data_IF_423720566767
#
_entry.id   IF_423720566767
#
_cell.length_a   1.000
_cell.length_b   1.000
_cell.length_c   1.000
_cell.angle_alpha   90.00
_cell.angle_beta   90.00
_cell.angle_gamma   90.00
#
_symmetry.space_group_name_H-M   'P 1'
#
loop_
_entity.id
_entity.type
_entity.pdbx_description
1 polymer ?
#
# COMPACT_ATOMS: atom_id res chain seq x y z
N UNK A 1 28.27 34.29 -13.33
CA UNK A 1 28.78 33.81 -12.02
C UNK A 1 27.77 33.86 -11.52
N UNK A 2 25.99 33.42 -11.65
CA UNK A 2 24.91 33.61 -10.83
C UNK A 2 24.55 32.89 -10.10
N UNK A 3 24.39 33.04 -8.97
CA UNK A 3 24.51 32.89 -7.44
C UNK A 3 22.92 31.82 -7.72
N UNK A 4 22.75 30.92 -8.18
CA UNK A 4 21.43 29.84 -7.69
C UNK A 4 20.98 30.15 -6.14
N UNK A 5 19.98 30.62 -5.94
CA UNK A 5 19.03 30.82 -4.78
C UNK A 5 18.51 29.71 -3.92
N UNK A 6 19.59 29.30 -3.30
CA UNK A 6 19.14 27.79 -2.62
C UNK A 6 17.50 27.90 -1.32
N UNK A 7 17.07 28.93 -1.38
CA UNK A 7 16.03 29.02 -0.66
C UNK A 7 14.49 28.83 -1.30
N UNK A 8 14.25 28.05 -1.97
CA UNK A 8 13.04 28.54 -3.10
C UNK A 8 12.54 26.81 -2.91
N UNK A 9 12.20 26.45 -1.56
CA UNK A 9 11.24 25.16 -1.54
C UNK A 9 10.14 25.89 -2.23
N UNK A 10 9.72 25.55 -3.52
CA UNK A 10 8.54 25.86 -3.84
C UNK A 10 7.71 24.42 -2.99
N UNK A 11 6.91 25.10 -2.28
CA UNK A 11 5.81 24.32 -2.07
C UNK A 11 4.76 23.92 -3.09
N UNK A 12 5.51 22.82 -3.77
CA UNK A 12 3.86 21.96 -5.03
C UNK A 12 2.86 22.02 -4.02
N UNK A 13 1.30 22.24 -4.36
CA UNK A 13 0.41 22.04 -3.74
C UNK A 13 0.30 20.50 -4.05
N UNK A 14 0.52 19.45 -2.34
CA UNK A 14 0.03 18.28 -3.22
C UNK A 14 -1.13 18.45 -3.52
N UNK A 15 -1.79 17.08 -4.75
CA UNK A 15 -3.24 17.06 -5.11
C UNK A 15 -3.67 16.22 -3.95
N UNK A 16 -4.45 17.02 -2.84
CA UNK A 16 -5.09 16.25 -2.04
C UNK A 16 -6.13 15.00 -2.51
N UNK A 17 -6.24 13.64 -2.36
CA UNK A 17 -7.10 12.64 -2.72
C UNK A 17 -8.24 12.25 -1.09
N UNK A 18 -9.31 12.49 -0.96
CA UNK A 18 -10.41 12.30 -0.02
C UNK A 18 -9.71 10.80 0.70
N UNK A 19 -8.62 10.22 0.53
CA UNK A 19 -7.99 8.65 1.04
C UNK A 19 -7.21 9.05 2.50
N UNK A 20 -6.57 9.67 2.41
CA UNK A 20 -5.80 10.15 3.62
C UNK A 20 -4.22 10.13 3.35
N UNK A 21 -3.05 10.37 4.09
CA UNK A 21 -1.53 10.16 3.48
C UNK A 21 -1.22 8.86 4.15
N UNK A 22 -1.64 8.46 5.13
CA UNK A 22 -1.34 6.90 5.41
C UNK A 22 -1.84 5.67 5.19
N UNK A 23 -2.24 4.84 4.47
CA UNK A 23 -3.01 3.80 3.47
C UNK A 23 -2.15 2.43 3.95
N UNK A 24 -2.65 1.61 5.07
CA UNK A 24 -1.87 0.28 4.99
C UNK A 24 -2.60 -0.68 4.14
N UNK A 25 -1.97 -1.36 2.90
CA UNK A 25 -1.86 -2.51 2.44
C UNK A 25 -2.38 -3.46 3.21
N UNK A 26 -3.21 -4.05 4.08
CA UNK A 26 -3.75 -4.83 5.51
C UNK A 26 -3.38 -6.17 4.31
N UNK A 27 -2.79 -7.37 5.14
CA UNK A 27 -2.89 -8.86 5.24
C UNK A 27 -3.78 -9.53 5.70
N UNK A 28 -4.12 -10.84 4.91
CA UNK A 28 -5.28 -11.60 5.37
C UNK A 28 -4.93 -12.37 5.92
N UNK A 29 -5.33 -12.77 7.18
CA UNK A 29 -5.10 -13.63 8.66
C UNK A 29 -5.57 -14.78 7.97
N UNK A 30 -5.21 -15.98 7.85
CA UNK A 30 -5.70 -17.29 7.84
C UNK A 30 -5.66 -18.16 8.82
N UNK A 31 -6.31 -19.22 9.00
CA UNK A 31 -6.03 -20.25 10.27
C UNK A 31 -5.48 -21.36 9.50
N UNK A 32 -5.15 -22.69 10.57
CA UNK A 32 -4.72 -23.37 10.14
C UNK A 32 -4.81 -24.65 9.03
N UNK A 33 -6.89 -23.99 8.56
CA UNK A 33 -6.92 -24.50 7.19
C UNK A 33 -7.33 -23.66 6.12
N UNK A 34 -6.25 -22.68 6.46
CA UNK A 34 -6.26 -21.74 5.29
C UNK A 34 -7.75 -21.26 5.34
N UNK A 35 -8.40 -21.25 5.85
CA UNK A 35 -9.97 -20.61 5.81
C UNK A 35 -9.36 -19.01 6.55
N UNK A 36 -10.18 -17.80 5.53
CA UNK A 36 -9.80 -16.91 6.41
C UNK A 36 -10.37 -16.56 7.76
N UNK A 37 -9.22 -15.87 8.89
CA UNK A 37 -9.57 -15.79 10.11
C UNK A 37 -10.53 -14.65 10.57
N UNK A 38 -11.47 -13.81 9.78
CA UNK A 38 -11.86 -12.98 9.85
C UNK A 38 -12.09 -12.26 11.29
N UNK A 39 -12.10 -12.67 12.87
CA UNK A 39 -12.13 -12.36 14.00
C UNK A 39 -10.55 -11.69 13.89
N UNK A 40 -9.27 -12.09 13.61
CA UNK A 40 -8.34 -11.46 13.73
C UNK A 40 -7.82 -10.84 12.35
N UNK A 41 -8.85 -10.68 11.53
CA UNK A 41 -8.75 -9.62 10.54
C UNK A 41 -9.35 -7.85 10.99
N UNK A 42 -10.23 -8.41 11.86
CA UNK A 42 -11.19 -7.40 12.36
C UNK A 42 -10.41 -6.62 13.20
N UNK A 43 -9.88 -7.38 14.28
CA UNK A 43 -8.24 -6.87 15.03
C UNK A 43 -7.17 -6.22 14.75
N UNK A 44 -7.10 -6.82 13.66
CA UNK A 44 -5.44 -6.22 13.03
C UNK A 44 -6.25 -4.75 12.36
N UNK A 45 -7.52 -4.75 11.65
CA UNK A 45 -7.98 -3.66 11.22
C UNK A 45 -8.09 -2.27 11.98
N UNK A 46 -8.76 -2.65 13.11
CA UNK A 46 -8.75 -1.96 14.22
C UNK A 46 -7.34 -1.44 14.86
N UNK A 47 -6.14 -2.13 15.07
CA UNK A 47 -5.09 -2.24 15.31
C UNK A 47 -4.55 -0.80 14.63
N UNK A 48 -4.46 -1.20 13.41
CA UNK A 48 -4.05 -0.29 12.21
C UNK A 48 -4.74 0.91 12.63
N UNK A 49 -5.90 1.23 12.56
CA UNK A 49 -6.10 2.56 12.55
C UNK A 49 -6.23 3.42 14.08
N UNK A 50 -6.01 2.35 15.02
CA UNK A 50 -5.78 2.64 16.04
C UNK A 50 -4.44 3.18 16.18
N UNK A 51 -3.43 2.79 15.40
CA UNK A 51 -1.83 3.40 15.27
C UNK A 51 -1.31 3.70 14.26
N UNK A 52 -2.12 4.67 13.70
CA UNK A 52 -2.09 5.94 12.06
C UNK A 52 -2.22 5.16 11.27
N UNK A 53 -3.06 4.27 10.49
CA UNK A 53 -3.29 4.38 9.30
C UNK A 53 -4.84 5.26 9.08
N UNK A 54 -5.09 5.96 7.99
CA UNK A 54 -5.97 6.37 7.70
C UNK A 54 -6.84 6.42 6.86
N UNK A 55 -6.24 4.92 5.85
CA UNK A 55 -7.30 4.40 5.33
C UNK A 55 -6.61 3.07 5.66
N UNK A 56 -7.15 1.51 4.57
CA UNK A 56 -6.87 0.30 4.78
C UNK A 56 -6.99 0.01 3.41
N UNK A 57 -6.08 -0.94 2.75
CA UNK A 57 -6.14 -1.09 1.14
C UNK A 57 -6.23 -2.72 1.84
N UNK A 58 -8.00 -3.41 1.29
CA UNK A 58 -7.59 -5.07 1.64
C UNK A 58 -7.66 -5.46 0.42
N UNK A 59 -7.52 -6.93 0.13
CA UNK A 59 -7.10 -8.13 -0.43
C UNK A 59 -5.98 -7.31 -1.63
N UNK A 60 -5.63 -6.41 -1.63
CA UNK A 60 -4.39 -6.35 -2.55
C UNK A 60 -2.84 -7.24 -2.46
N UNK A 61 -1.75 -7.18 -2.79
CA UNK A 61 -0.79 -7.86 -3.15
C UNK A 61 -0.39 -8.67 -1.64
N UNK A 62 -0.18 -7.51 -0.55
CA UNK A 62 -0.47 -7.79 0.49
C UNK A 62 -1.11 -8.77 1.44
N UNK A 63 -2.50 -8.65 1.07
CA UNK A 63 -3.03 -9.33 1.45
C UNK A 63 -3.83 -10.35 0.67
N UNK A 64 -3.04 -11.12 -0.03
CA UNK A 64 -2.67 -12.07 -1.00
C UNK A 64 -4.22 -12.11 -1.69
N UNK A 65 -4.52 -11.25 -2.31
CA UNK A 65 -5.89 -11.13 -3.29
C UNK A 65 -5.90 -12.29 -4.27
N UNK A 66 -5.14 -12.50 -4.83
CA UNK A 66 -4.82 -13.72 -5.75
C UNK A 66 -5.18 -14.84 -5.46
N UNK A 67 -5.77 -15.03 -4.03
CA UNK A 67 -5.80 -16.75 -3.75
C UNK A 67 -6.97 -16.50 -3.33
N UNK A 68 -7.67 -15.67 -2.49
CA UNK A 68 -8.87 -15.17 -2.64
C UNK A 68 -9.80 -15.04 -3.09
N UNK A 69 -11.04 -16.04 -3.64
CA UNK A 69 -12.30 -16.31 -4.34
C UNK A 69 -12.89 -14.97 -3.78
N UNK A 70 -13.92 -14.20 -4.78
CA UNK A 70 -14.74 -13.49 -4.75
C UNK A 70 -15.46 -13.17 -3.71
N UNK A 71 -16.15 -14.24 -2.94
CA UNK A 71 -16.86 -14.70 -1.50
C UNK A 71 -15.68 -14.09 -0.48
N UNK A 72 -14.65 -14.71 -0.64
CA UNK A 72 -13.86 -13.90 0.60
C UNK A 72 -13.38 -12.52 0.14
N UNK A 73 -13.18 -12.45 -0.54
CA UNK A 73 -13.13 -10.42 -1.02
C UNK A 73 -13.89 -10.07 -0.10
N UNK A 74 -15.28 -9.98 -1.21
CA UNK A 74 -16.62 -9.24 -0.13
C UNK A 74 -16.59 -9.52 0.69
N UNK A 75 -16.57 -10.37 1.41
CA UNK A 75 -16.44 -10.36 2.98
C UNK A 75 -15.54 -9.97 3.89
N UNK A 76 -14.20 -9.95 3.35
CA UNK A 76 -13.41 -8.91 3.78
C UNK A 76 -13.53 -7.51 3.78
N UNK A 77 -14.04 -7.09 2.59
CA UNK A 77 -14.38 -5.70 2.79
C UNK A 77 -15.40 -5.12 3.59
N UNK A 78 -16.51 -6.17 3.71
CA UNK A 78 -17.47 -5.87 4.43
C UNK A 78 -17.11 -5.55 5.95
N UNK A 79 -16.26 -6.69 6.50
CA UNK A 79 -15.84 -6.76 7.73
C UNK A 79 -14.51 -5.69 7.54
N UNK A 80 -13.58 -5.21 6.94
CA UNK A 80 -13.30 -3.87 7.06
C UNK A 80 -14.22 -2.59 7.73
N UNK A 81 -15.15 -2.45 6.19
CA UNK A 81 -16.24 -1.41 6.67
C UNK A 81 -17.01 -1.63 8.19
N UNK A 82 -17.46 -3.12 8.73
CA UNK A 82 -18.24 -3.09 9.29
C UNK A 82 -17.34 -2.49 10.90
N UNK A 83 -15.73 -2.83 10.91
CA UNK A 83 -14.73 -2.47 11.79
C UNK A 83 -14.41 -0.97 12.45
N UNK A 84 -13.93 -0.51 10.60
CA UNK A 84 -13.16 0.39 10.66
C UNK A 84 -14.05 1.50 9.78
N UNK A 85 -14.82 1.88 9.20
CA UNK A 85 -15.51 2.23 7.90
C UNK A 85 -15.97 3.80 8.97
N UNK A 86 -16.41 3.75 9.35
CA UNK A 86 -16.28 5.18 10.30
C UNK A 86 -15.43 5.90 10.60
N UNK A 87 -13.87 5.35 10.87
CA UNK A 87 -13.07 6.33 11.18
C UNK A 87 -11.61 6.24 9.99
N UNK A 88 -11.76 5.28 9.36
CA UNK A 88 -10.82 4.91 8.12
C UNK A 88 -10.88 4.97 7.04
N UNK A 89 -10.34 5.34 6.06
CA UNK A 89 -11.20 5.13 4.92
C UNK A 89 -11.01 3.26 4.13
N UNK A 90 -12.06 2.32 3.89
CA UNK A 90 -11.69 1.30 2.90
C UNK A 90 -11.55 1.67 1.54
N UNK A 91 -10.62 0.44 0.60
CA UNK A 91 -10.35 0.72 -0.72
C UNK A 91 -9.97 -0.90 -0.95
N UNK A 92 -11.10 -0.98 -1.69
CA UNK A 92 -10.98 -2.47 -2.21
C UNK A 92 -10.46 -2.67 -2.97
N UNK A 93 -9.00 -3.74 -3.38
CA UNK A 93 -8.18 -4.21 -4.42
C UNK A 93 -9.41 -5.18 -5.59
N UNK A 94 -9.69 -4.65 -6.52
CA UNK A 94 -10.59 -5.41 -7.07
C UNK A 94 -10.09 -5.63 -8.78
N UNK A 95 -8.84 -5.21 -8.82
CA UNK A 95 -8.14 -5.49 -10.28
C UNK A 95 -7.39 -6.72 -10.02
N UNK A 96 -7.76 -7.34 -11.66
CA UNK A 96 -7.09 -8.65 -11.55
C UNK A 96 -6.94 -7.80 -13.40
N UNK A 97 -6.35 -9.87 -14.12
CA UNK A 97 -6.06 -9.42 -14.98
C UNK A 97 -7.17 -9.52 -16.54
N UNK A 98 -8.17 -9.85 -15.43
CA UNK A 98 -9.48 -9.88 -16.83
C UNK A 98 -10.45 -8.67 -16.38
N UNK A 99 -10.41 -7.68 -17.69
CA UNK A 99 -11.50 -6.34 -17.11
C UNK A 99 -12.50 -6.90 -16.75
N UNK A 100 -13.84 -7.99 -17.15
CA UNK A 100 -14.81 -7.95 -17.08
C UNK A 100 -15.06 -8.52 -15.13
N UNK A 101 -14.03 -9.34 -15.41
CA UNK A 101 -14.17 -9.94 -13.34
C UNK A 101 -13.58 -8.82 -12.65
N UNK A 102 -12.46 -8.03 -13.52
CA UNK A 102 -12.59 -6.64 -12.32
C UNK A 102 -13.61 -5.49 -12.47
N UNK A 103 -14.75 -5.18 -12.95
CA UNK A 103 -15.33 -3.99 -13.13
C UNK A 103 -16.87 -5.32 -12.54
N UNK A 104 -16.99 -6.49 -12.88
CA UNK A 104 -17.98 -7.01 -11.83
C UNK A 104 -17.75 -7.07 -10.35
N UNK A 105 -16.47 -7.69 -9.97
CA UNK A 105 -16.09 -7.16 -8.35
C UNK A 105 -16.27 -5.88 -8.08
N UNK A 106 -15.89 -5.15 -8.65
CA UNK A 106 -15.67 -3.71 -8.50
C UNK A 106 -17.33 -3.16 -8.50
N UNK A 107 -18.16 -3.29 -9.04
CA UNK A 107 -19.54 -3.27 -9.15
C UNK A 107 -20.52 -3.72 -7.73
N UNK A 108 -19.78 -5.05 -7.62
CA UNK A 108 -20.24 -5.75 -6.13
C UNK A 108 -20.21 -4.85 -5.00
N UNK A 109 -18.40 -4.39 -4.91
CA UNK A 109 -18.28 -3.57 -3.44
C UNK A 109 -18.28 -2.17 -3.44
N UNK A 110 -18.62 -1.23 -4.61
CA UNK A 110 -19.35 0.31 -5.01
C UNK A 110 -20.42 0.37 -4.04
N UNK A 111 -21.27 -0.52 -3.39
CA UNK A 111 -22.10 -0.54 -2.31
C UNK A 111 -21.74 0.64 -0.60
N UNK A 112 -20.41 -0.47 -1.04
CA UNK A 112 -20.10 -0.38 0.69
C UNK A 112 -18.44 0.19 0.80
N UNK A 113 -17.61 0.10 0.28
CA UNK A 113 -16.30 1.07 0.28
C UNK A 113 -16.26 2.52 -0.58
N UNK A 114 -15.05 2.84 0.24
CA UNK A 114 -14.90 4.31 -0.08
C UNK A 114 -14.63 4.42 -1.74
N UNK A 115 -13.52 3.35 -1.58
CA UNK A 115 -12.77 3.46 -3.60
C UNK A 115 -11.95 2.02 -3.68
N UNK A 116 -11.26 2.20 -4.73
CA UNK A 116 -11.29 0.73 -5.33
C UNK A 116 -9.20 1.27 -5.66
N UNK A 117 -8.55 0.22 -5.29
CA UNK A 117 -7.33 -0.08 -6.29
C UNK A 117 -7.54 -1.27 -7.23
N UNK A 118 -6.77 -0.57 -8.54
CA UNK A 118 -6.65 -1.58 -9.88
C UNK A 118 -5.57 -1.27 -10.23
N UNK A 119 -5.10 -3.01 -9.96
CA UNK A 119 -3.58 -3.46 -10.48
C UNK A 119 -3.67 -3.37 -12.09
N UNK A 120 -2.46 -2.81 -12.38
CA UNK A 120 -2.51 -2.74 -14.18
C UNK A 120 -2.77 -4.36 -14.33
N UNK A 121 -3.00 -4.73 -16.14
CA UNK A 121 -3.73 -6.36 -16.02
C UNK A 121 -1.87 -6.88 -16.49
N UNK A 122 -2.01 -8.12 -15.71
CA UNK A 122 -0.73 -8.18 -16.03
C UNK A 122 -0.77 -9.91 -16.45
N UNK A 123 0.18 -10.83 -16.56
CA UNK A 123 0.35 -12.01 -17.64
C UNK A 123 0.00 -11.37 -19.26
N UNK A 124 -0.80 -10.89 -19.44
CA UNK A 124 -1.24 -10.58 -20.89
C UNK A 124 -0.07 -9.33 -21.91
N UNK A 125 0.38 -8.66 -21.00
CA UNK A 125 0.85 -7.42 -21.24
C UNK A 125 0.03 -6.46 -22.32
N UNK A 126 -1.09 -5.77 -22.05
CA UNK A 126 -1.64 -4.66 -22.56
C UNK A 126 -1.12 -4.13 -22.74
N UNK A 127 -1.18 -3.18 -24.38
CA UNK A 127 -0.70 -1.87 -25.04
C UNK A 127 -1.22 -0.79 -23.95
N UNK A 128 -0.57 0.45 -24.03
CA UNK A 128 -1.19 1.64 -23.16
C UNK A 128 -2.40 1.56 -23.87
N UNK A 129 -3.01 1.51 -24.60
CA UNK A 129 -4.49 1.44 -25.33
C UNK A 129 -5.61 0.45 -24.42
N UNK A 130 -4.55 -0.28 -24.36
CA UNK A 130 -5.68 -1.77 -23.95
C UNK A 130 -5.58 -1.20 -22.23
N UNK A 131 -4.78 -1.06 -21.51
CA UNK A 131 -4.82 -0.40 -20.13
C UNK A 131 -5.90 0.69 -19.89
N UNK A 132 -5.48 1.52 -21.09
CA UNK A 132 -7.19 2.81 -20.92
C UNK A 132 -8.39 2.23 -20.92
N UNK A 133 -8.53 1.45 -21.98
CA UNK A 133 -10.16 1.05 -21.99
C UNK A 133 -10.02 0.06 -20.74
N UNK A 134 -9.24 -0.63 -20.40
CA UNK A 134 -9.68 -1.81 -19.43
C UNK A 134 -10.15 -0.65 -17.55
N UNK A 135 -9.33 0.65 -17.58
CA UNK A 135 -10.10 1.63 -16.93
C UNK A 135 -11.09 2.15 -17.05
N UNK A 136 -11.35 2.64 -18.11
CA UNK A 136 -12.73 3.03 -18.34
C UNK A 136 -13.81 2.18 -18.07
N UNK A 137 -13.56 0.98 -18.53
CA UNK A 137 -14.77 -0.26 -18.35
C UNK A 137 -14.96 -0.59 -16.84
N UNK A 138 -14.32 -0.36 -15.84
CA UNK A 138 -13.90 -0.40 -14.42
C UNK A 138 -14.31 1.11 -13.86
N UNK A 139 -14.49 2.20 -14.54
CA UNK A 139 -14.94 3.05 -14.23
C UNK A 139 -16.19 3.35 -14.65
N UNK A 140 -16.54 2.97 -15.56
CA UNK A 140 -18.10 2.93 -15.79
C UNK A 140 -19.20 2.23 -14.63
N UNK A 141 -18.88 1.19 -14.48
CA UNK A 141 -19.55 0.69 -12.96
C UNK A 141 -19.30 1.09 -11.65
N UNK A 142 -18.84 2.66 -11.49
CA UNK A 142 -19.17 2.99 -10.27
C UNK A 142 -18.62 4.44 -10.16
N UNK A 143 -19.47 5.02 -9.46
CA UNK A 143 -19.17 6.81 -9.22
C UNK A 143 -17.87 6.79 -8.15
N UNK A 144 -17.26 5.37 -7.37
CA UNK A 144 -16.31 5.51 -6.15
C UNK A 144 -15.46 6.25 -7.18
N UNK A 145 -14.31 6.71 -6.45
CA UNK A 145 -12.56 6.87 -6.34
C UNK A 145 -11.90 5.38 -6.57
N UNK A 146 -11.29 5.47 -8.04
CA UNK A 146 -10.12 4.47 -8.48
C UNK A 146 -9.09 5.04 -8.35
N UNK A 147 -8.14 4.04 -7.51
CA UNK A 147 -6.40 4.61 -7.48
C UNK A 147 -5.88 3.41 -8.51
N UNK A 148 -4.87 3.71 -9.38
CA UNK A 148 -4.61 2.80 -10.48
C UNK A 148 -3.33 2.31 -9.66
N UNK A 149 -3.00 1.18 -9.75
CA UNK A 149 -2.05 0.96 -9.17
C UNK A 149 -0.51 0.00 -10.38
N UNK A 150 0.02 1.14 -10.06
CA UNK A 150 1.54 0.71 -11.24
C UNK A 150 2.80 -0.23 -10.23
N UNK A 151 2.77 -1.74 -10.95
CA UNK A 151 3.97 -2.20 -10.34
C UNK A 151 4.60 -3.03 -10.97
N UNK A 152 5.35 -2.15 -12.06
CA UNK A 152 6.22 -3.27 -13.15
C UNK A 152 7.07 -4.62 -12.84
N UNK A 153 7.77 -4.45 -11.07
CA UNK A 153 8.22 -5.63 -11.04
C UNK A 153 7.28 -7.16 -10.55
N UNK A 154 5.54 -6.87 -10.94
CA UNK A 154 5.06 -7.94 -10.78
C UNK A 154 4.04 -8.32 -11.73
N UNK A 155 3.41 -7.38 -12.65
CA UNK A 155 3.05 -6.68 -14.07
C UNK A 155 3.88 -6.78 -15.12
N UNK A 156 5.08 -6.61 -15.19
CA UNK A 156 5.94 -6.59 -16.16
C UNK A 156 5.64 -4.87 -16.84
N UNK A 157 4.80 -4.94 -16.95
CA UNK A 157 3.92 -3.22 -17.67
C UNK A 157 4.40 -2.40 -16.86
N UNK A 158 5.05 -1.52 -17.29
CA UNK A 158 5.25 -0.16 -16.51
C UNK A 158 4.33 0.87 -17.24
N UNK A 159 3.33 1.66 -16.67
CA UNK A 159 2.07 2.60 -16.90
C UNK A 159 3.18 4.14 -17.47
N UNK A 160 3.23 4.35 -18.15
CA UNK A 160 4.21 5.74 -18.74
C UNK A 160 3.11 6.92 -18.50
N UNK A 161 3.87 8.08 -18.22
CA UNK A 161 3.24 9.12 -17.72
C UNK A 161 2.12 9.83 -18.70
N UNK A 162 2.43 9.77 -19.80
CA UNK A 162 1.63 10.13 -20.83
C UNK A 162 0.12 8.99 -20.62
N UNK A 163 0.55 7.82 -20.34
CA UNK A 163 -1.31 7.08 -20.57
C UNK A 163 -1.29 7.18 -18.80
N UNK A 164 -0.98 7.22 -17.97
CA UNK A 164 -1.33 7.73 -16.32
C UNK A 164 -2.23 9.51 -16.89
N UNK A 165 -1.61 10.00 -17.60
CA UNK A 165 -2.31 11.39 -17.85
C UNK A 165 -3.34 10.98 -18.58
N UNK A 166 -3.78 10.36 -19.84
CA UNK A 166 -4.91 10.07 -20.15
C UNK A 166 -5.66 9.24 -19.38
N UNK A 167 -5.39 8.28 -18.24
CA UNK A 167 -5.99 7.44 -17.33
C UNK A 167 -7.28 8.90 -16.59
N UNK A 168 -5.98 9.52 -16.24
CA UNK A 168 -6.70 11.00 -15.32
C UNK A 168 -7.81 11.73 -15.95
N UNK A 169 -8.11 11.55 -17.19
CA UNK A 169 -8.97 12.43 -18.29
C UNK A 169 -10.53 11.65 -17.58
N UNK A 170 -10.25 10.40 -17.01
CA UNK A 170 -11.67 9.49 -16.63
C UNK A 170 -12.12 9.94 -15.29
N UNK A 171 -13.37 10.57 -14.72
CA UNK A 171 -13.89 11.09 -13.71
C UNK A 171 -13.14 10.99 -12.04
N UNK A 172 -13.28 9.58 -12.53
CA UNK A 172 -13.04 8.50 -10.65
C UNK A 172 -11.72 8.19 -10.69
N UNK A 173 -11.29 7.88 -12.08
CA UNK A 173 -9.62 8.10 -11.47
C UNK A 173 -8.76 9.06 -11.32
N UNK A 174 -8.86 9.01 -9.59
CA UNK A 174 -8.42 10.25 -8.96
C UNK A 174 -7.05 9.93 -8.58
N UNK A 175 -5.92 9.06 -8.55
CA UNK A 175 -4.78 8.79 -7.60
C UNK A 175 -3.93 7.37 -8.81
N UNK A 176 -2.32 7.73 -8.46
CA UNK A 176 -1.96 6.54 -8.92
C UNK A 176 -0.85 5.79 -7.27
N UNK A 177 -0.97 4.76 -7.13
CA UNK A 177 -0.12 3.97 -5.88
C UNK A 177 0.90 3.45 -7.52
N UNK A 178 2.20 4.54 -7.28
CA UNK A 178 3.25 3.72 -7.93
C UNK A 178 4.39 2.86 -7.30
N UNK A 179 4.27 1.77 -7.24
CA UNK A 179 5.67 0.75 -6.55
C UNK A 179 6.51 0.33 -8.03
N UNK A 180 7.58 1.49 -8.32
CA UNK A 180 8.45 1.46 -8.57
C UNK A 180 9.32 2.37 -8.33
N UNK A 181 11.03 2.77 -7.84
CA UNK A 181 11.88 3.71 -7.76
C UNK A 181 12.34 4.95 -8.80
N UNK A 182 11.66 5.11 -9.79
CA UNK A 182 11.68 5.78 -10.68
C UNK A 182 11.22 7.29 -10.25
N UNK A 183 12.37 8.23 -9.28
CA UNK A 183 11.52 9.20 -8.90
C UNK A 183 11.58 10.23 -10.14
N UNK A 184 11.91 10.27 -11.16
CA UNK A 184 11.94 11.30 -12.89
C UNK A 184 10.18 10.90 -13.47
N UNK A 185 9.99 9.55 -13.09
CA UNK A 185 8.66 9.22 -13.90
C UNK A 185 7.65 9.60 -12.31
N UNK A 186 8.41 9.57 -11.19
CA UNK A 186 7.27 10.03 -9.89
C UNK A 186 6.82 11.41 -10.01
N UNK A 187 8.10 12.21 -10.34
CA UNK A 187 8.05 13.87 -10.83
C UNK A 187 7.06 13.88 -11.66
N UNK A 188 7.09 13.15 -12.94
CA UNK A 188 6.33 13.48 -14.32
C UNK A 188 4.75 13.40 -13.62
N UNK A 189 5.17 12.22 -13.16
CA UNK A 189 3.24 12.15 -12.45
C UNK A 189 2.53 13.27 -11.76
N UNK A 190 3.60 13.93 -10.78
CA UNK A 190 2.84 14.98 -9.84
C UNK A 190 2.77 16.39 -11.06
N UNK A 191 3.60 16.24 -12.04
CA UNK A 191 3.62 17.61 -12.40
C UNK A 191 2.75 17.90 -13.96
N UNK A 192 2.72 16.40 -14.81
CA UNK A 192 2.21 16.15 -15.77
C UNK A 192 0.66 15.55 -15.76
N UNK A 193 0.03 15.09 -14.55
CA UNK A 193 -0.96 14.38 -14.65
C UNK A 193 -2.45 14.55 -13.58
N UNK A 194 -3.04 14.63 -13.66
CA UNK A 194 -4.47 14.46 -12.31
C UNK A 194 -4.19 14.12 -11.52
N UNK A 195 -3.67 13.12 -11.63
CA UNK A 195 -3.51 11.65 -10.28
C UNK A 195 -2.92 12.11 -9.26
N UNK A 196 -3.17 11.82 -7.93
CA UNK A 196 -2.37 12.29 -6.90
C UNK A 196 -1.99 11.04 -6.71
N UNK A 197 -0.51 11.15 -6.70
CA UNK A 197 0.93 10.01 -6.63
C UNK A 197 0.97 9.95 -4.96
N UNK A 198 1.02 8.24 -5.00
CA UNK A 198 0.80 7.55 -3.49
C UNK A 198 2.07 6.27 -4.27
N UNK A 199 3.05 6.59 -3.07
CA UNK A 199 4.03 5.56 -2.83
C UNK A 199 3.48 3.68 -2.75
N UNK A 200 4.21 3.09 -3.67
CA UNK A 200 3.73 1.64 -3.24
C UNK A 200 4.67 1.10 -2.83
N UNK A 201 5.76 1.56 -2.44
CA UNK A 201 6.62 0.95 -1.51
C UNK A 201 7.25 1.84 -0.13
N UNK A 202 7.57 1.12 0.63
CA UNK A 202 7.93 1.96 2.30
C UNK A 202 8.97 2.65 1.95
N UNK A 203 10.02 2.62 1.29
CA UNK A 203 11.44 3.40 1.80
C UNK A 203 10.93 4.91 0.35
N UNK A 204 9.89 4.78 -0.97
CA UNK A 204 9.51 5.44 -1.23
C UNK A 204 8.42 6.63 -0.58
N UNK A 205 8.15 6.36 0.28
CA UNK A 205 7.30 7.70 0.99
C UNK A 205 7.53 8.74 1.34
N UNK A 206 8.91 8.88 2.15
CA UNK A 206 9.21 10.47 2.36
C UNK A 206 10.27 10.62 0.87
N UNK A 207 10.58 10.03 0.19
CA UNK A 207 10.88 10.80 -1.39
C UNK A 207 9.46 11.15 -1.96
N UNK A 208 8.77 10.44 -2.10
CA UNK A 208 7.14 11.30 -3.08
C UNK A 208 6.62 12.02 -2.25
N UNK A 209 6.63 12.02 -1.06
CA UNK A 209 6.05 13.79 -0.43
C UNK A 209 6.86 14.12 -0.23
N UNK A 210 8.10 14.43 -0.70
CA UNK A 210 9.59 15.50 -1.31
C UNK A 210 8.49 16.26 -2.56
N UNK A 211 8.34 15.09 -3.34
CA UNK A 211 8.28 15.54 -4.82
C UNK A 211 6.53 15.92 -4.72
N UNK A 212 6.08 16.20 -3.66
CA UNK A 212 4.64 16.63 -4.03
C UNK A 212 3.61 15.42 -4.06
N UNK A 213 4.07 14.62 -3.44
CA UNK A 213 3.10 12.96 -3.35
C UNK A 213 2.14 13.22 -2.26
N UNK A 214 0.75 12.43 -2.65
CA UNK A 214 -0.21 12.68 -1.25
C UNK A 214 0.22 12.06 -0.03
N UNK A 215 0.84 10.79 -0.44
CA UNK A 215 1.04 9.21 0.52
C UNK A 215 1.39 8.22 0.35
N UNK A 216 1.74 7.13 0.95
CA UNK A 216 1.73 5.84 0.78
C UNK A 216 0.44 4.79 0.86
N UNK A 217 0.89 4.08 0.24
CA UNK A 217 -0.13 2.83 0.43
C UNK A 217 1.05 1.69 0.63
N UNK A 218 1.16 1.69 2.05
CA UNK A 218 2.48 0.65 2.49
C UNK A 218 1.91 -0.03 3.08
N UNK A 219 3.22 -1.49 3.55
CA UNK A 219 2.77 -2.20 4.58
C UNK A 219 3.80 -2.21 5.81
N UNK A 220 4.89 -1.69 6.05
CA UNK A 220 5.88 -1.03 7.20
C UNK A 220 4.67 -0.69 8.56
N UNK A 221 3.81 0.07 7.75
CA UNK A 221 2.36 0.88 8.53
C UNK A 221 2.23 -0.48 9.95
N UNK A 222 2.26 -1.78 9.60
CA UNK A 222 1.66 -2.73 10.23
C UNK A 222 2.55 -2.72 11.46
N UNK A 223 3.44 -2.36 11.82
CA UNK A 223 4.91 -2.55 13.05
C UNK A 223 4.96 -1.54 13.20
N UNK A 224 4.83 -0.21 12.55
CA UNK A 224 5.60 1.09 12.56
C UNK A 224 4.19 1.88 12.44
N UNK A 225 3.38 2.15 12.24
CA UNK A 225 2.46 2.61 11.93
C UNK A 225 2.56 4.63 13.02
N UNK A 226 2.75 4.66 14.32
CA UNK A 226 3.01 5.54 14.72
C UNK A 226 4.25 6.24 14.54
N UNK A 227 5.28 6.01 14.21
CA UNK A 227 6.41 6.77 13.95
C UNK A 227 6.56 7.15 12.32
N UNK A 228 5.79 6.46 11.59
CA UNK A 228 5.26 6.86 10.14
C UNK A 228 4.62 7.95 10.29
N UNK A 229 3.82 7.75 10.99
CA UNK A 229 2.55 9.10 11.21
C UNK A 229 3.39 10.23 11.90
N UNK A 230 4.68 10.39 12.92
CA UNK A 230 5.79 11.23 13.14
C UNK A 230 6.64 11.72 12.01
N UNK A 231 7.31 10.54 11.05
CA UNK A 231 7.85 11.18 9.95
C UNK A 231 7.04 12.26 9.31
N UNK A 232 5.71 11.28 8.77
CA UNK A 232 4.44 12.43 7.58
C UNK A 232 4.48 13.69 8.85
N UNK A 233 4.48 13.66 9.85
CA UNK A 233 3.64 15.35 10.61
C UNK A 233 5.41 15.97 10.61
N UNK A 234 6.44 15.37 10.54
CA UNK A 234 7.73 16.19 10.36
C UNK A 234 7.85 17.14 9.44
N UNK A 235 7.62 16.06 8.18
CA UNK A 235 7.46 16.69 6.92
C UNK A 235 6.54 17.95 6.75
N UNK A 236 6.11 17.67 6.99
CA UNK A 236 4.62 18.33 6.90
C UNK A 236 4.53 20.05 7.46
N UNK A 237 5.42 20.08 9.07
CA UNK A 237 5.81 20.99 9.74
C UNK A 237 6.85 21.79 9.37
N UNK A 238 7.81 21.25 7.88
CA UNK A 238 8.67 21.44 7.39
C UNK A 238 10.19 21.09 8.36
N UNK A 239 10.06 20.27 9.35
CA UNK A 239 11.32 19.61 9.73
C UNK A 239 11.69 18.25 9.06
N UNK A 240 12.51 18.53 7.97
CA UNK A 240 12.80 17.54 7.01
C UNK A 240 13.91 16.75 7.54
N UNK A 241 15.11 17.22 8.07
CA UNK A 241 16.34 16.23 8.49
C UNK A 241 15.40 15.74 9.58
N UNK A 242 14.56 16.22 10.50
CA UNK A 242 13.59 15.33 11.64
C UNK A 242 12.71 13.96 11.07
N UNK A 243 12.54 14.86 9.70
CA UNK A 243 11.49 13.31 9.08
C UNK A 243 12.21 12.41 8.31
N UNK A 244 13.73 12.79 8.28
CA UNK A 244 14.95 11.47 7.36
C UNK A 244 15.20 11.22 8.42
N UNK A 245 15.56 11.41 8.97
CA UNK A 245 15.99 10.96 10.99
C UNK A 245 15.26 9.49 11.12
N UNK A 246 14.03 9.96 10.96
CA UNK A 246 12.51 8.75 11.21
C UNK A 246 13.12 7.66 10.54
N UNK A 247 13.11 8.39 9.02
CA UNK A 247 13.50 7.75 8.20
C UNK A 247 14.35 6.43 7.48
N UNK A 248 15.25 7.52 8.43
CA UNK A 248 16.77 6.38 8.17
C UNK A 248 16.67 5.25 9.58
N UNK A 249 15.98 5.97 10.45
CA UNK A 249 15.39 4.62 11.98
C UNK A 249 14.46 3.42 11.48
N UNK A 250 13.79 3.89 10.19
CA UNK A 250 12.96 2.87 9.77
C UNK A 250 13.97 1.88 9.04
N UNK A 251 14.99 1.77 8.44
CA UNK A 251 15.38 1.34 7.72
C UNK A 251 15.76 -0.40 8.17
N UNK A 252 15.93 -0.76 9.23
CA UNK A 252 16.29 -2.19 9.33
C UNK A 252 14.23 -2.86 9.78
N UNK A 253 13.50 -2.40 9.86
CA UNK A 253 12.23 -2.60 9.55
C UNK A 253 11.86 -2.82 8.49
N UNK A 254 12.47 -1.82 7.46
CA UNK A 254 12.22 -1.96 5.68
C UNK A 254 12.98 -3.43 5.38
N UNK A 255 14.46 -3.27 5.78
CA UNK A 255 15.15 -4.61 5.58
C UNK A 255 14.34 -5.84 6.11
N UNK A 256 13.63 -5.44 7.47
CA UNK A 256 13.17 -6.70 7.74
C UNK A 256 12.30 -7.44 7.32
N UNK A 257 11.57 -6.24 6.38
CA UNK A 257 10.15 -6.39 5.59
C UNK A 257 10.12 -7.15 3.86
N UNK A 258 11.89 -6.95 3.54
CA UNK A 258 11.80 -7.40 2.39
C UNK A 258 12.96 -8.41 2.20
N UNK A 259 13.48 -9.27 3.24
CA UNK A 259 14.13 -10.27 3.71
C UNK A 259 13.22 -11.71 2.29
N UNK A 260 12.10 -11.94 2.37
CA UNK A 260 10.85 -12.30 1.51
C UNK A 260 10.37 -11.66 0.63
N UNK A 261 9.92 -11.90 -0.23
CA UNK A 261 8.89 -11.20 -1.44
C UNK A 261 7.49 -11.04 -0.55
N UNK A 262 6.81 -9.94 -0.55
CA UNK A 262 5.97 -9.50 0.67
C UNK A 262 4.66 -10.03 -0.01
N UNK A 263 3.59 -11.13 0.69
CA UNK A 263 3.47 -10.55 2.30
C UNK A 263 4.80 -11.57 3.19
N UNK A 264 5.56 -12.31 2.40
CA UNK A 264 6.05 -13.52 3.25
C UNK A 264 6.36 -13.16 4.75
N UNK A 265 7.73 -11.72 4.11
CA UNK A 265 8.07 -11.68 4.84
C UNK A 265 6.99 -10.90 6.23
N UNK A 266 6.28 -9.99 6.08
CA UNK A 266 5.35 -9.03 6.39
C UNK A 266 4.66 -10.08 7.64
N UNK A 267 3.89 -10.95 7.37
CA UNK A 267 2.94 -11.82 7.95
C UNK A 267 3.70 -12.78 9.23
N UNK A 268 5.26 -13.00 8.42
CA UNK A 268 6.79 -13.36 9.65
C UNK A 268 6.45 -12.74 10.54
N UNK A 269 6.81 -11.22 10.00
CA UNK A 269 7.37 -10.17 10.78
C UNK A 269 5.92 -9.89 12.30
N UNK A 270 4.54 -10.03 11.64
CA UNK A 270 3.73 -9.66 12.61
C UNK A 270 3.34 -11.10 13.10
N UNK A 271 3.61 -12.22 12.82
CA UNK A 271 3.80 -13.14 14.02
C UNK A 271 4.31 -13.64 14.76
N UNK A 272 6.00 -13.20 14.15
CA UNK A 272 7.07 -12.72 15.60
C UNK A 272 6.61 -11.77 16.39
N UNK A 273 5.84 -11.06 16.50
CA UNK A 273 5.59 -9.25 17.00
C UNK A 273 4.01 -9.53 17.73
N UNK A 274 3.82 -11.04 17.45
CA UNK A 274 2.63 -11.96 18.53
C UNK A 274 1.38 -11.25 17.85
N UNK A 275 0.88 -10.61 16.55
CA UNK A 275 -0.61 -10.92 16.11
C UNK A 275 -1.18 -12.19 14.84
N UNK A 276 -0.43 -12.88 15.55
CA UNK A 276 -0.36 -14.17 14.94
C UNK A 276 -1.46 -14.51 13.74
N UNK A 277 -1.31 -13.77 12.66
CA UNK A 277 -1.99 -13.92 11.14
C UNK A 277 -1.80 -14.72 10.62
N UNK A 278 -1.66 -16.20 10.82
CA UNK A 278 -1.48 -17.32 10.57
C UNK A 278 0.04 -17.45 9.06
N UNK A 279 0.06 -18.45 8.40
CA UNK A 279 0.49 -18.92 7.64
C UNK A 279 -0.14 -17.81 6.07
N UNK A 280 0.43 -19.00 5.04
CA UNK A 280 0.07 -18.26 3.51
C UNK A 280 -0.48 -19.29 2.45
N UNK A 281 -1.25 -18.75 1.92
CA UNK A 281 -1.63 -19.82 0.73
C UNK A 281 -0.84 -20.45 -0.42
N UNK A 282 -1.51 -21.43 -1.05
CA UNK A 282 -0.10 -21.42 -2.07
C UNK A 282 -0.49 -20.53 -3.39
N UNK A 283 0.52 -19.83 -3.83
CA UNK A 283 2.16 -20.47 -4.32
C UNK A 283 2.93 -19.84 -3.38
N UNK A 284 2.33 -18.98 -2.31
CA UNK A 284 3.15 -18.55 -1.69
C UNK A 284 3.46 -19.66 -0.54
N UNK A 285 4.71 -19.41 0.67
CA UNK A 285 4.94 -20.60 1.83
C UNK A 285 5.52 -19.42 2.77
N UNK A 286 5.28 -20.35 3.54
CA UNK A 286 6.17 -19.65 5.03
C UNK A 286 7.54 -19.57 4.85
N UNK A 287 8.28 -18.02 5.29
CA UNK A 287 9.31 -18.64 5.18
C UNK A 287 10.29 -19.02 6.12
N UNK A 288 11.23 -19.65 5.42
CA UNK A 288 12.51 -20.91 5.93
C UNK A 288 12.67 -19.76 7.38
N UNK A 289 13.59 -21.46 8.36
CA UNK A 289 14.01 -20.97 9.53
C UNK A 289 15.16 -19.88 9.30
N UNK A 290 15.72 -20.08 8.38
CA UNK A 290 17.09 -18.92 8.71
C UNK A 290 16.70 -17.64 8.26
N UNK A 291 15.09 -17.37 6.85
CA UNK A 291 14.84 -16.08 6.64
C UNK A 291 13.57 -15.92 8.20
N UNK A 292 13.41 -16.21 8.61
CA UNK A 292 12.60 -16.20 9.86
C UNK A 292 13.87 -15.59 10.78
N UNK A 293 14.79 -16.35 11.04
CA UNK A 293 15.41 -15.67 12.22
C UNK A 293 16.36 -14.51 11.67
N UNK A 294 16.43 -14.60 10.32
CA UNK A 294 17.19 -12.85 9.73
C UNK A 294 15.69 -11.84 10.02
N UNK A 295 14.76 -12.13 9.78
CA UNK A 295 13.86 -11.46 10.16
C UNK A 295 13.47 -10.66 11.13
N UNK A 296 13.80 -11.82 12.40
CA UNK A 296 13.98 -11.43 13.73
C UNK A 296 15.12 -10.22 13.92
N UNK A 297 16.02 -11.11 13.59
CA UNK A 297 17.18 -9.59 14.55
C UNK A 297 17.09 -8.64 13.27
N UNK A 298 16.59 -8.61 12.31
CA UNK A 298 16.33 -7.22 11.91
C UNK A 298 15.11 -6.20 12.87
N UNK A 299 14.65 -7.05 13.07
CA UNK A 299 13.50 -6.29 14.07
C UNK A 299 13.45 -6.05 15.58
N UNK A 300 14.44 -6.87 16.17
CA UNK A 300 15.21 -5.79 17.16
C UNK A 300 15.91 -4.70 16.55
N UNK A 301 16.60 -5.16 16.02
CA UNK A 301 17.62 -3.57 15.26
C UNK A 301 16.69 -2.54 15.31
N UNK A 302 15.43 -2.69 14.78
CA UNK A 302 14.14 -1.82 14.65
C UNK A 302 13.56 -1.87 15.84
N UNK A 303 13.62 -2.28 16.60
CA UNK A 303 12.95 -2.25 17.93
C UNK A 303 11.89 -2.21 18.05
N UNK A 304 11.24 -3.20 17.23
CA UNK A 304 9.80 -3.88 17.34
C UNK A 304 9.86 -5.16 18.00
N UNK A 305 11.14 -5.50 18.23
CA UNK A 305 11.31 -7.38 19.23
C UNK A 305 12.04 -6.63 20.34
N UNK A 306 11.83 -7.19 21.74
CA UNK A 306 13.07 -6.70 22.44
C UNK A 306 13.88 -8.01 22.10
N UNK A 307 15.01 -7.47 22.53
CA UNK A 307 16.76 -8.41 21.98
C UNK A 307 16.36 -9.63 22.85
N UNK A 308 16.53 -10.63 22.64
CA UNK A 308 17.52 -11.58 23.39
C UNK A 308 18.06 -11.52 24.53
N UNK A 309 18.73 -10.56 24.58
CA UNK A 309 19.87 -10.81 25.27
C UNK A 309 19.46 -9.61 26.48
N UNK A 310 18.10 -8.73 26.35
CA UNK A 310 17.28 -8.16 27.05
C UNK A 310 17.00 -8.87 28.80
N UNK A 311 17.09 -9.99 28.69
CA UNK A 311 16.59 -10.34 29.68
C UNK A 311 18.26 -11.10 31.25
N UNK A 312 18.57 -11.13 31.70
CA UNK A 312 19.24 -11.02 32.68
C UNK A 312 18.65 -11.52 33.73
N UNK A 313 18.60 -13.34 33.54
CA UNK A 313 18.18 -13.75 34.91
C UNK A 313 18.08 -13.37 36.29
#
# INVERSE_FOLDING_TARGET
MRLVDENRVMSIPSKQSDFGTILTAIVTPFKADESVDFKRFKALARYLVEHGSEGLVVTGSTGEGSTLSDREKLMLYYAAVEEVGERATVIAATGTYDTRHSAHLTAQAAEFVDGFLIVTPYYSKPPARGIVEHFKMIADVTEKPLIVYNIPSRVIVNIEPETLAELGEISNVVAVKQANSDLEQARRIVEETALALYAGDNDLLLPFLELGGAGGICFHTHLAGPKVQEMVHRFRSGDLAGAQEIDDELGPLMDALTVCVNPISTKTALNLAGFEVGGLRLPLVDATPEETEKIRVLLEQAGVLESADANPE
#
